data_IF_524616700077
#
_entry.id   IF_524616700077
#
_cell.length_a   1.000
_cell.length_b   1.000
_cell.length_c   1.000
_cell.angle_alpha   90.00
_cell.angle_beta   90.00
_cell.angle_gamma   90.00
#
_symmetry.space_group_name_H-M   'P 1'
#
loop_
_entity.id
_entity.type
_entity.pdbx_description
1 polymer ?
#
# COMPACT_ATOMS: atom_id res chain seq x y z
N UNK A 1 12.74 -2.92 7.44
CA UNK A 1 11.76 -3.70 8.85
C UNK A 1 10.97 -3.04 7.75
N UNK A 2 9.83 -3.66 8.73
CA UNK A 2 8.43 -3.49 8.26
C UNK A 2 8.20 -1.84 7.99
N UNK A 3 8.91 -0.48 8.55
CA UNK A 3 8.32 0.28 8.32
C UNK A 3 9.14 0.61 6.69
N UNK A 4 10.52 0.10 6.10
CA UNK A 4 10.81 0.00 4.80
C UNK A 4 9.59 0.12 3.75
N UNK A 5 8.58 -0.85 3.86
CA UNK A 5 7.37 -0.97 3.15
C UNK A 5 6.79 0.10 2.74
N UNK A 6 6.64 1.46 4.13
CA UNK A 6 6.01 2.53 3.95
C UNK A 6 7.25 3.87 3.82
N UNK A 7 8.66 3.47 2.98
CA UNK A 7 9.48 4.34 2.99
C UNK A 7 9.98 4.25 1.42
N UNK A 8 9.90 2.91 1.01
CA UNK A 8 10.11 2.84 -0.75
C UNK A 8 9.10 2.34 -1.33
N UNK A 9 8.27 3.05 -1.91
CA UNK A 9 7.16 2.22 -2.95
C UNK A 9 7.63 0.93 -3.59
N UNK A 10 8.89 1.23 -4.42
CA UNK A 10 9.30 0.40 -5.16
C UNK A 10 9.01 -1.57 -4.14
N UNK A 11 9.23 -1.43 -3.00
CA UNK A 11 9.51 -2.15 -2.33
C UNK A 11 7.44 -2.50 -1.93
N UNK A 12 7.14 -1.47 -1.68
CA UNK A 12 5.51 -1.90 -1.45
C UNK A 12 4.70 -2.43 -2.15
N UNK A 13 5.06 -2.14 -3.76
CA UNK A 13 4.12 -2.62 -5.14
C UNK A 13 4.93 -4.04 -5.34
N UNK A 14 5.90 -4.75 -4.66
CA UNK A 14 6.42 -5.61 -4.82
C UNK A 14 5.69 -6.50 -4.07
N UNK A 15 5.20 -5.92 -2.62
CA UNK A 15 4.48 -6.78 -1.66
C UNK A 15 3.19 -7.01 -2.07
N UNK A 16 2.58 -5.82 -2.52
CA UNK A 16 1.24 -5.87 -2.98
C UNK A 16 0.91 -6.52 -4.09
N UNK A 17 1.99 -6.69 -5.01
CA UNK A 17 1.90 -7.75 -5.93
C UNK A 17 2.07 -8.92 -5.88
N UNK A 18 2.57 -9.57 -5.06
CA UNK A 18 2.98 -10.53 -4.49
C UNK A 18 1.48 -11.04 -3.40
N UNK A 19 1.18 -10.37 -3.07
CA UNK A 19 -0.57 -10.04 -2.23
C UNK A 19 -1.78 -10.76 -3.15
N UNK A 20 -1.63 -10.01 -4.38
CA UNK A 20 -3.05 -10.06 -4.90
C UNK A 20 -2.52 -11.32 -6.66
N UNK A 21 -1.27 -11.43 -6.33
CA UNK A 21 -0.84 -12.26 -7.42
C UNK A 21 -0.57 -14.13 -6.84
N UNK A 22 -1.48 -15.16 -6.84
CA UNK A 22 -1.13 -16.63 -7.10
C UNK A 22 -0.21 -16.47 -7.56
N UNK A 23 0.59 -17.50 -6.81
CA UNK A 23 1.76 -17.87 -7.46
C UNK A 23 2.75 -16.99 -7.95
N UNK A 24 3.02 -15.65 -7.58
CA UNK A 24 3.74 -14.52 -7.96
C UNK A 24 5.26 -14.85 -8.10
N UNK A 25 5.81 -14.99 -9.85
CA UNK A 25 6.95 -15.19 -9.59
C UNK A 25 7.94 -13.88 -9.96
N UNK A 26 9.39 -13.95 -9.41
CA UNK A 26 9.93 -12.78 -9.73
C UNK A 26 9.96 -12.01 -11.18
N UNK A 27 10.05 -12.82 -11.86
CA UNK A 27 9.74 -12.53 -13.49
C UNK A 27 8.96 -11.76 -13.85
N UNK A 28 7.90 -12.11 -12.81
CA UNK A 28 6.33 -11.67 -13.62
C UNK A 28 6.77 -10.15 -13.00
N UNK A 29 7.18 -10.10 -11.25
CA UNK A 29 7.04 -8.66 -11.08
C UNK A 29 8.24 -7.94 -11.90
N UNK A 30 9.32 -8.43 -12.24
CA UNK A 30 10.07 -7.66 -13.57
C UNK A 30 9.30 -6.92 -14.34
N UNK A 31 8.60 -7.97 -14.92
CA UNK A 31 7.60 -7.40 -16.52
C UNK A 31 6.85 -6.69 -15.73
N UNK A 32 5.91 -6.99 -15.25
CA UNK A 32 4.67 -6.79 -14.68
C UNK A 32 4.59 -5.02 -14.13
N UNK A 33 5.63 -4.79 -13.00
CA UNK A 33 6.26 -3.64 -12.03
C UNK A 33 6.67 -2.95 -12.96
N UNK A 34 7.92 -3.27 -13.94
CA UNK A 34 8.57 -2.22 -15.03
C UNK A 34 10.17 -2.36 -13.65
N UNK A 35 10.17 -3.24 -13.13
CA UNK A 35 11.40 -2.96 -12.09
C UNK A 35 12.41 -3.97 -12.61
N UNK A 36 13.70 -2.87 -12.30
CA UNK A 36 15.51 -3.51 -12.69
C UNK A 36 15.26 -5.00 -12.16
N UNK A 37 15.66 -5.72 -13.10
CA UNK A 37 16.20 -7.09 -12.13
C UNK A 37 16.83 -7.19 -10.90
N UNK A 38 18.07 -6.24 -11.19
CA UNK A 38 18.76 -6.52 -9.75
C UNK A 38 17.38 -5.84 -8.66
N UNK A 39 16.97 -5.28 -8.50
CA UNK A 39 16.16 -4.46 -7.83
C UNK A 39 14.81 -5.52 -7.21
N UNK A 40 14.40 -6.33 -8.58
CA UNK A 40 13.45 -6.81 -8.05
C UNK A 40 14.02 -8.22 -7.15
N UNK A 41 15.15 -9.12 -7.39
CA UNK A 41 15.97 -9.94 -6.55
C UNK A 41 16.58 -9.46 -5.55
N UNK A 42 16.94 -8.01 -5.31
CA UNK A 42 17.11 -7.80 -4.00
C UNK A 42 15.57 -7.52 -2.98
N UNK A 43 14.79 -6.90 -3.63
CA UNK A 43 13.61 -6.77 -2.84
C UNK A 43 12.79 -8.13 -2.37
N UNK A 44 12.91 -8.84 -3.30
CA UNK A 44 11.98 -10.48 -2.76
C UNK A 44 12.65 -10.77 -1.67
N UNK A 45 14.32 -10.99 -1.39
CA UNK A 45 15.03 -11.65 -0.74
C UNK A 45 14.84 -10.60 0.71
N UNK A 46 14.59 -9.41 0.74
CA UNK A 46 14.81 -8.76 1.42
C UNK A 46 13.05 -8.67 2.40
N UNK A 47 12.12 -8.87 1.43
CA UNK A 47 10.80 -9.34 2.00
C UNK A 47 10.73 -10.89 2.45
N UNK A 48 11.18 -11.57 2.20
CA UNK A 48 11.31 -13.29 2.57
C UNK A 48 12.69 -13.44 3.81
N UNK A 49 13.87 -12.31 3.95
CA UNK A 49 14.25 -12.43 5.50
C UNK A 49 13.59 -11.58 6.44
N UNK A 50 12.56 -10.49 6.29
CA UNK A 50 11.34 -10.03 7.08
C UNK A 50 10.32 -10.82 7.52
N UNK A 51 10.19 -12.20 6.65
CA UNK A 51 9.23 -12.74 6.45
C UNK A 51 7.93 -12.48 6.19
N UNK A 52 8.02 -11.34 5.28
CA UNK A 52 6.96 -10.18 4.70
C UNK A 52 6.66 -11.34 3.69
N UNK A 53 7.29 -12.33 2.80
CA UNK A 53 6.71 -13.32 1.85
C UNK A 53 7.19 -14.48 1.77
N UNK A 54 6.95 -15.64 1.42
CA UNK A 54 7.15 -16.87 1.98
C UNK A 54 7.34 -17.40 0.62
N UNK A 55 8.00 -18.40 0.18
CA UNK A 55 8.44 -19.02 -1.28
C UNK A 55 7.12 -20.38 -0.47
N UNK A 56 6.90 -20.68 -1.94
CA UNK A 56 5.78 -21.68 -1.77
C UNK A 56 6.54 -23.22 -2.73
N UNK A 57 7.41 -22.98 -3.05
CA UNK A 57 8.08 -24.39 -3.77
C UNK A 57 9.83 -24.45 -3.79
N UNK A 58 10.25 -24.96 -3.84
CA UNK A 58 11.26 -25.54 -3.63
C UNK A 58 12.14 -25.48 -5.23
N UNK A 59 11.20 -25.53 -6.00
CA UNK A 59 11.99 -25.91 -7.83
C UNK A 59 11.44 -24.08 -8.32
N UNK A 60 12.63 -24.04 -9.77
CA UNK A 60 12.66 -23.07 -10.03
C UNK A 60 11.16 -22.88 -11.68
N UNK A 61 10.47 -22.04 -11.76
CA UNK A 61 10.37 -20.57 -11.33
C UNK A 61 10.17 -20.24 -10.05
N UNK A 62 11.01 -19.98 -8.69
CA UNK A 62 10.06 -19.19 -7.34
C UNK A 62 8.91 -18.65 -7.16
N UNK A 63 7.64 -19.97 -6.54
CA UNK A 63 6.50 -18.55 -6.53
C UNK A 63 6.74 -18.32 -5.60
N UNK A 64 6.32 -17.25 -5.20
CA UNK A 64 5.91 -16.48 -3.52
C UNK A 64 4.37 -16.45 -3.36
N UNK A 65 4.14 -15.92 -2.02
CA UNK A 65 2.90 -15.64 -1.50
C UNK A 65 3.02 -15.05 -0.44
N UNK A 66 2.14 -14.32 -0.15
CA UNK A 66 1.93 -13.53 1.81
C UNK A 66 0.65 -13.19 2.10
N UNK A 67 0.65 -12.97 3.28
CA UNK A 67 -0.60 -12.91 4.14
C UNK A 67 -1.29 -11.19 4.20
N UNK A 68 -2.50 -10.80 4.27
CA UNK A 68 -2.49 -9.75 4.29
C UNK A 68 -1.93 -8.83 6.05
N UNK A 69 -1.16 -8.16 5.53
CA UNK A 69 -0.53 -7.32 6.74
C UNK A 69 -1.38 -6.24 7.67
N UNK A 70 -1.62 -6.72 8.93
CA UNK A 70 -2.30 -5.68 10.02
C UNK A 70 -1.32 -6.00 11.31
N UNK A 71 -0.58 -4.66 11.12
CA UNK A 71 0.59 -4.73 12.27
C UNK A 71 0.40 -3.83 13.27
N UNK A 72 0.01 -3.75 14.52
CA UNK A 72 0.46 -1.88 15.07
C UNK A 72 1.54 -2.01 15.23
N UNK A 73 2.48 -1.30 15.50
CA UNK A 73 3.69 -0.40 15.80
C UNK A 73 3.78 0.38 16.76
N UNK A 74 4.29 0.67 17.80
CA UNK A 74 4.29 1.25 18.92
C UNK A 74 6.02 2.18 19.10
N UNK A 75 5.81 3.55 18.69
CA UNK A 75 7.48 4.12 18.25
C UNK A 75 7.37 5.46 18.75
N UNK A 76 7.91 5.75 19.88
CA UNK A 76 7.90 6.67 20.88
C UNK A 76 6.61 6.90 21.32
N UNK A 77 5.51 5.89 21.87
CA UNK A 77 4.64 6.24 22.45
C UNK A 77 3.26 6.09 21.17
N UNK A 78 3.67 7.10 20.22
CA UNK A 78 2.34 6.30 19.37
C UNK A 78 1.90 5.37 18.54
N UNK A 79 1.42 4.66 18.53
CA UNK A 79 0.29 3.38 18.18
C UNK A 79 0.11 3.67 16.63
N UNK A 80 1.10 3.17 15.41
CA UNK A 80 0.39 3.14 14.16
C UNK A 80 0.31 1.58 13.52
N UNK A 81 -1.07 1.36 12.91
CA UNK A 81 -1.39 -0.03 12.21
C UNK A 81 -0.69 0.10 10.81
N UNK A 82 0.35 -0.74 10.48
CA UNK A 82 0.54 -0.80 9.14
C UNK A 82 -0.62 -1.73 8.39
N UNK A 83 -1.12 -1.42 7.58
CA UNK A 83 -2.22 -2.30 6.96
C UNK A 83 -1.83 -2.37 5.30
N UNK A 84 -1.90 -3.80 4.78
CA UNK A 84 -1.91 -4.03 3.04
C UNK A 84 -2.16 -2.89 2.53
N UNK A 85 -3.67 -2.07 2.74
CA UNK A 85 -4.13 -1.23 2.26
C UNK A 85 -2.90 0.03 2.01
N UNK A 86 -2.98 0.49 3.64
CA UNK A 86 -1.48 1.32 3.57
C UNK A 86 -0.52 1.20 2.91
N UNK A 87 0.01 0.15 2.51
CA UNK A 87 1.38 -0.39 1.63
C UNK A 87 0.85 -0.32 -0.03
N UNK A 88 0.07 -0.59 -0.39
CA UNK A 88 -0.87 -0.65 -1.57
C UNK A 88 -0.66 1.42 -2.13
N UNK A 89 -1.59 1.83 -1.45
CA UNK A 89 -1.27 3.43 -1.62
C UNK A 89 0.04 3.96 -1.81
N UNK A 90 0.95 3.68 -0.56
CA UNK A 90 2.35 4.07 -0.47
C UNK A 90 2.73 3.43 -2.13
N UNK A 91 2.75 2.48 -2.82
CA UNK A 91 3.15 1.66 -3.65
C UNK A 91 3.20 2.27 -4.87
N UNK A 92 1.67 3.28 -4.80
CA UNK A 92 1.15 3.70 -6.09
C UNK A 92 1.29 5.29 -5.98
N UNK A 93 2.42 5.84 -5.20
CA UNK A 93 2.98 7.46 -5.23
C UNK A 93 4.22 7.44 -6.68
N UNK A 94 4.38 6.53 -7.20
CA UNK A 94 4.81 6.85 -8.01
C UNK A 94 4.15 6.91 -9.52
N UNK A 95 3.09 6.17 -9.35
CA UNK A 95 2.16 6.24 -10.54
C UNK A 95 1.31 7.05 -10.29
N UNK A 96 1.18 7.71 -9.09
CA UNK A 96 -0.46 8.38 -8.98
C UNK A 96 0.03 9.47 -7.67
N UNK A 97 -0.14 10.78 -8.80
CA UNK A 97 0.52 11.79 -8.34
C UNK A 97 -0.11 12.60 -7.24
N UNK A 98 -1.60 12.37 -7.27
CA UNK A 98 -2.24 12.94 -6.21
C UNK A 98 -2.33 11.88 -4.43
N UNK A 99 -1.78 10.91 -4.18
CA UNK A 99 -1.33 10.26 -3.13
C UNK A 99 -0.07 11.11 -3.04
N UNK A 100 0.69 11.03 -3.88
CA UNK A 100 2.03 11.46 -3.76
C UNK A 100 2.21 12.74 -3.08
N UNK A 101 1.28 13.45 -3.07
CA UNK A 101 1.20 15.26 -3.01
C UNK A 101 0.43 15.18 -1.88
N UNK A 102 -0.59 14.28 -1.56
CA UNK A 102 -1.35 14.21 0.10
C UNK A 102 -0.35 13.24 1.03
N UNK A 103 0.58 12.60 0.28
CA UNK A 103 1.39 12.00 1.58
C UNK A 103 2.23 13.02 1.98
N UNK A 104 2.75 13.27 0.97
CA UNK A 104 4.31 14.91 1.05
C UNK A 104 3.63 15.85 1.82
N UNK A 105 1.97 16.06 1.84
CA UNK A 105 1.67 17.29 2.93
C UNK A 105 1.19 16.63 4.15
N UNK A 106 0.86 15.46 4.41
CA UNK A 106 -0.22 15.18 5.41
C UNK A 106 0.50 13.95 6.31
N UNK A 107 1.50 13.33 5.50
CA UNK A 107 2.85 12.24 6.30
C UNK A 107 1.28 10.95 5.96
N UNK A 108 2.44 9.92 6.53
CA UNK A 108 1.47 8.43 6.79
C UNK A 108 0.11 8.40 7.79
N UNK A 109 0.30 9.14 8.75
CA UNK A 109 -0.71 9.04 9.81
C UNK A 109 -2.22 9.88 8.72
N UNK A 110 -1.97 10.70 8.23
CA UNK A 110 -3.06 11.34 7.39
C UNK A 110 -3.73 10.44 6.00
N UNK A 111 -2.31 9.99 5.16
CA UNK A 111 -2.67 9.45 4.68
C UNK A 111 -3.45 7.96 5.26
N UNK A 112 -3.51 7.40 6.63
CA UNK A 112 -3.84 6.38 6.69
C UNK A 112 -5.66 6.74 7.18
N UNK A 113 -5.30 7.75 7.53
CA UNK A 113 -6.75 8.60 7.67
C UNK A 113 -7.37 9.02 6.66
N UNK A 114 -7.05 9.55 5.27
CA UNK A 114 -7.72 9.61 4.18
C UNK A 114 -8.41 8.20 3.61
N UNK A 115 -7.57 7.00 4.17
CA UNK A 115 -7.84 5.51 3.50
C UNK A 115 -9.34 5.21 4.63
N UNK A 116 -9.01 5.63 5.81
CA UNK A 116 -10.60 5.75 6.37
C UNK A 116 -11.46 6.30 5.81
N UNK A 117 -11.80 7.45 5.72
CA UNK A 117 -12.85 8.34 5.10
C UNK A 117 -12.79 7.96 3.57
N UNK A 118 -12.14 7.16 2.64
CA UNK A 118 -12.72 6.56 1.54
C UNK A 118 -13.10 5.45 1.51
N UNK A 119 -12.94 4.60 2.87
CA UNK A 119 -14.18 3.21 3.11
C UNK A 119 -15.39 4.45 3.29
N UNK A 120 -15.59 5.30 4.32
CA UNK A 120 -16.52 5.56 4.06
C UNK A 120 -17.40 6.57 3.21
N UNK A 121 -16.44 6.82 2.36
CA UNK A 121 -16.91 7.49 1.09
C UNK A 121 -17.70 6.46 -0.28
N UNK A 122 -17.14 5.39 -0.17
CA UNK A 122 -17.16 4.55 -0.61
C UNK A 122 -18.72 3.69 -0.84
N UNK A 123 -18.90 3.41 0.86
CA UNK A 123 -20.13 3.37 1.43
C UNK A 123 -21.22 4.41 1.20
N UNK A 124 -20.85 5.89 0.40
CA UNK A 124 -21.43 6.63 0.53
C UNK A 124 -22.66 6.80 2.53
N UNK A 125 -21.46 6.74 3.36
CA UNK A 125 -21.89 7.24 4.37
C UNK A 125 -21.26 8.84 4.50
N UNK A 126 -20.54 9.12 3.92
CA UNK A 126 -19.63 10.58 3.80
C UNK A 126 -19.15 11.01 2.33
N UNK A 127 -19.37 11.79 2.12
CA UNK A 127 -18.91 12.74 1.26
C UNK A 127 -17.42 13.63 1.26
N UNK A 128 -17.00 13.93 -0.10
CA UNK A 128 -15.46 14.85 -0.18
C UNK A 128 -15.69 15.92 1.14
N UNK A 129 -17.30 16.86 1.08
CA UNK A 129 -17.23 17.64 2.04
C UNK A 129 -17.31 17.89 3.41
N UNK A 130 -17.61 16.73 3.68
CA UNK A 130 -17.73 16.36 5.25
C UNK A 130 -15.88 16.39 5.57
N UNK A 131 -15.30 15.44 4.94
CA UNK A 131 -14.07 14.96 5.44
C UNK A 131 -13.17 16.20 4.70
N UNK A 132 -13.52 16.97 3.94
CA UNK A 132 -12.99 18.41 4.43
C UNK A 132 -13.07 19.27 5.16
N UNK A 133 -13.69 19.58 5.60
CA UNK A 133 -14.32 20.02 7.07
C UNK A 133 -13.90 19.35 8.42
N UNK A 134 -13.20 17.94 8.05
CA UNK A 134 -13.02 17.48 9.55
C UNK A 134 -11.66 17.45 9.90
N UNK A 135 -10.96 17.07 8.53
CA UNK A 135 -9.47 17.23 8.37
C UNK A 135 -8.98 18.42 7.97
N UNK A 136 -9.75 20.10 8.19
CA UNK A 136 -9.19 20.98 7.71
C UNK A 136 -8.44 20.94 6.73
N UNK A 137 -8.85 20.50 5.30
CA UNK A 137 -8.23 20.17 4.16
C UNK A 137 -9.23 21.16 3.24
N UNK A 138 -8.62 21.54 1.93
CA UNK A 138 -9.42 21.80 0.78
C UNK A 138 -10.83 20.97 0.20
N UNK A 139 -11.85 21.31 0.03
CA UNK A 139 -12.42 20.94 -0.88
C UNK A 139 -12.09 19.84 -1.88
N UNK A 140 -11.79 20.88 -3.00
CA UNK A 140 -10.82 19.57 -3.95
C UNK A 140 -9.79 18.81 -3.49
N UNK A 141 -8.68 19.62 -2.55
CA UNK A 141 -7.84 18.52 -2.25
C UNK A 141 -8.71 17.00 -1.86
N UNK A 142 -9.72 17.30 -0.58
CA UNK A 142 -10.49 15.65 -0.22
C UNK A 142 -10.92 14.86 -1.65
N UNK A 143 -11.70 15.78 -2.19
CA UNK A 143 -12.20 14.75 -3.50
C UNK A 143 -11.09 14.47 -4.37
N UNK A 144 -10.29 15.35 -4.51
CA UNK A 144 -8.90 14.70 -5.28
C UNK A 144 -8.51 13.40 -4.64
N UNK A 145 -8.11 13.17 -3.31
CA UNK A 145 -7.48 12.17 -2.59
C UNK A 145 -8.60 11.08 -2.34
N UNK A 146 -10.25 11.39 -2.55
CA UNK A 146 -10.45 10.11 -2.28
C UNK A 146 -10.91 9.36 -3.10
N UNK A 147 -11.04 9.64 -4.66
CA UNK A 147 -11.16 9.30 -5.81
C UNK A 147 -9.41 8.73 -6.23
N UNK A 148 -8.23 9.20 -5.59
CA UNK A 148 -7.41 8.29 -5.76
C UNK A 148 -7.11 6.78 -4.86
N UNK A 149 -7.56 7.15 -4.12
CA UNK A 149 -7.71 6.32 -2.53
C UNK A 149 -8.73 5.20 -3.15
N UNK A 150 -10.15 5.24 -4.01
CA UNK A 150 -11.19 4.50 -3.97
C UNK A 150 -10.35 3.43 -4.56
N UNK A 151 -9.74 2.93 -5.73
CA UNK A 151 -9.23 2.08 -6.45
C UNK A 151 -8.07 1.14 -5.19
N UNK A 152 -7.61 1.89 -4.43
CA UNK A 152 -6.98 1.24 -3.11
C UNK A 152 -8.05 0.28 -2.63
N UNK A 153 -8.94 1.03 -1.74
CA UNK A 153 -10.17 0.65 -1.15
C UNK A 153 -11.05 -0.92 -1.82
N UNK A 154 -11.37 -0.07 -3.80
CA UNK A 154 -11.98 -1.51 -3.52
C UNK A 154 -11.10 -2.79 -4.09
N UNK A 155 -9.47 -2.79 -4.15
CA UNK A 155 -8.59 -3.96 -4.04
C UNK A 155 -8.59 -4.56 -3.39
N UNK A 156 -8.73 -3.70 -1.81
CA UNK A 156 -8.36 -4.55 -0.45
C UNK A 156 -10.50 -5.18 -0.04
N UNK A 157 -11.09 -4.54 -0.78
CA UNK A 157 -12.60 -5.17 0.00
C UNK A 157 -13.33 -6.35 -0.35
N UNK A 158 -12.34 -6.94 -1.96
CA UNK A 158 -12.47 -8.46 -1.73
C UNK A 158 -11.96 -9.71 -1.71
N UNK A 159 -11.50 -9.59 -0.43
CA UNK A 159 -10.46 -9.92 0.82
C UNK A 159 -11.16 -10.48 2.18
N UNK A 160 -12.07 -9.62 2.20
CA UNK A 160 -13.07 -9.95 2.92
C UNK A 160 -14.73 -11.05 2.72
#
# INVERSE_FOLDING_TARGET
MLVDLLENPTLARIYTYVLQTDGATVEDMITDLEIPQGTAYDYVRKLEDAGLVTKTREERPYEFTTEPLSITLTTDGEARTITAELVDAVGRRERDTDIDVYLDRHGMDGLATALEYAHEYIDGTVNHRIMARELDVSPMESEIILQALEPVVLQHRNDE
#
